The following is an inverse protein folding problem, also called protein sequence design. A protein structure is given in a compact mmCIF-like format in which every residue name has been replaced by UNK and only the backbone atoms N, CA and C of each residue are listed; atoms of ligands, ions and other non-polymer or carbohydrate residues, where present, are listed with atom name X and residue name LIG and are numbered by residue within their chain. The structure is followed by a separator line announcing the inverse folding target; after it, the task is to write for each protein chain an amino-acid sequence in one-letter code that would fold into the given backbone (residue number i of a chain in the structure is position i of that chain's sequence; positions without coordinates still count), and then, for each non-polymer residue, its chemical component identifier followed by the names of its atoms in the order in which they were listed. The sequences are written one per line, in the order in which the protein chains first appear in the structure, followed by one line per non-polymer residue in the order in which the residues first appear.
data_IF_455615391803
#
_entry.id   IF_455615391803
#
_cell.length_a   1.000
_cell.length_b   1.000
_cell.length_c   1.000
_cell.angle_alpha   90.00
_cell.angle_beta   90.00
_cell.angle_gamma   90.00
#
_symmetry.space_group_name_H-M   'P 1'
#
loop_
_entity.id
_entity.type
_entity.pdbx_description
1 polymer ?
#
# COMPACT_ATOMS: atom_id res chain seq x y z
N UNK A 1 26.95 -9.12 -13.24
CA UNK A 1 25.63 -8.68 -13.35
C UNK A 1 24.82 -7.28 -12.98
N UNK A 2 24.69 -6.18 -13.64
CA UNK A 2 24.12 -4.97 -13.03
C UNK A 2 23.14 -5.15 -12.66
N UNK A 3 22.74 -5.51 -11.15
CA UNK A 3 21.15 -5.58 -10.78
C UNK A 3 20.35 -3.65 -11.15
N UNK A 4 19.79 -3.83 -12.27
CA UNK A 4 18.82 -2.44 -12.35
C UNK A 4 18.36 -1.79 -10.89
N UNK A 5 18.29 -0.36 -11.27
CA UNK A 5 17.54 0.11 -9.77
C UNK A 5 16.24 -0.25 -10.02
N UNK A 6 16.27 -2.13 -9.45
CA UNK A 6 15.07 -2.44 -9.52
C UNK A 6 14.10 -1.97 -7.97
N UNK A 7 12.96 -1.12 -8.13
CA UNK A 7 12.55 -0.21 -6.72
C UNK A 7 12.33 -1.89 -5.75
N UNK A 8 12.25 -1.79 -4.54
CA UNK A 8 12.17 -2.88 -3.87
C UNK A 8 10.71 -3.26 -3.92
N UNK A 9 9.98 -2.56 -4.31
CA UNK A 9 8.41 -2.82 -4.64
C UNK A 9 8.32 -3.90 -6.30
N UNK A 10 9.74 -4.24 -6.99
CA UNK A 10 9.16 -5.36 -8.40
C UNK A 10 9.28 -6.58 -7.59
N UNK A 11 9.85 -6.87 -6.28
CA UNK A 11 9.97 -8.37 -5.88
C UNK A 11 8.45 -8.27 -5.19
N UNK A 12 7.51 -7.37 -5.10
CA UNK A 12 6.36 -7.03 -4.08
C UNK A 12 5.20 -6.76 -5.28
N UNK A 13 5.68 -7.16 -6.38
CA UNK A 13 4.63 -7.02 -7.46
C UNK A 13 3.70 -8.69 -7.21
N UNK A 14 2.61 -8.08 -7.40
CA UNK A 14 1.23 -9.50 -7.35
C UNK A 14 1.55 -10.59 -9.23
N UNK A 15 2.61 -9.99 -9.53
CA UNK A 15 2.82 -10.86 -10.89
C UNK A 15 2.60 -12.30 -10.48
N UNK A 16 2.22 -13.40 -11.33
CA UNK A 16 2.32 -14.55 -11.16
C UNK A 16 3.74 -15.22 -11.72
N UNK A 17 4.37 -14.49 -12.08
CA UNK A 17 5.54 -14.75 -12.65
C UNK A 17 7.04 -14.45 -11.37
N UNK A 18 6.40 -13.83 -10.23
CA UNK A 18 6.76 -13.28 -9.22
C UNK A 18 6.51 -13.30 -7.81
N UNK A 19 5.28 -14.40 -8.16
CA UNK A 19 4.47 -14.36 -6.81
C UNK A 19 5.23 -15.18 -5.84
N UNK A 20 5.79 -14.18 -4.86
CA UNK A 20 6.37 -15.21 -3.44
C UNK A 20 5.51 -14.18 -2.44
N UNK A 21 4.57 -14.04 -2.43
CA UNK A 21 4.17 -13.42 -1.16
C UNK A 21 3.92 -14.21 -0.12
N UNK A 22 5.73 -14.12 0.32
CA UNK A 22 6.13 -14.77 1.61
C UNK A 22 6.15 -13.80 2.94
N UNK A 23 5.99 -14.56 3.81
CA UNK A 23 6.06 -13.60 5.23
C UNK A 23 6.62 -13.13 5.60
N UNK A 24 7.98 -12.88 5.09
CA UNK A 24 8.98 -12.07 5.01
C UNK A 24 8.40 -10.82 3.83
N UNK A 25 8.17 -10.78 2.69
CA UNK A 25 7.88 -9.93 2.08
C UNK A 25 6.53 -9.03 2.30
N UNK A 26 5.78 -9.80 3.28
CA UNK A 26 4.17 -8.91 3.62
C UNK A 26 4.63 -8.39 4.80
N UNK A 27 5.60 -8.77 5.65
CA UNK A 27 6.53 -8.16 6.68
C UNK A 27 7.16 -6.92 6.62
N UNK A 28 7.49 -6.52 5.28
CA UNK A 28 8.48 -5.90 4.69
C UNK A 28 7.37 -4.36 4.26
N UNK A 29 6.03 -4.87 3.68
CA UNK A 29 5.02 -4.53 3.25
C UNK A 29 4.36 -3.41 4.66
N UNK A 30 4.18 -4.87 5.57
CA UNK A 30 3.23 -3.84 6.87
C UNK A 30 4.68 -3.07 7.47
N UNK A 31 5.17 -3.25 7.57
CA UNK A 31 6.44 -1.92 8.39
C UNK A 31 6.87 -1.08 7.31
N UNK A 32 6.66 -1.10 6.09
CA UNK A 32 6.51 0.12 4.99
C UNK A 32 5.14 1.13 4.98
N UNK A 33 4.03 0.25 5.25
CA UNK A 33 2.70 0.83 5.44
C UNK A 33 2.98 1.92 7.24
N UNK A 34 3.79 1.28 8.30
CA UNK A 34 3.49 2.10 9.52
C UNK A 34 4.67 2.81 9.04
N UNK A 35 5.67 3.17 8.53
CA UNK A 35 6.35 4.52 8.04
C UNK A 35 5.47 5.74 7.56
N UNK A 36 4.41 4.75 6.77
CA UNK A 36 3.96 6.03 6.40
C UNK A 36 2.58 6.32 7.11
N UNK A 37 2.65 5.68 8.01
CA UNK A 37 1.43 6.09 9.15
C UNK A 37 1.65 6.83 9.93
N UNK A 38 1.50 8.50 9.91
CA UNK A 38 2.43 9.33 11.08
C UNK A 38 1.21 9.27 11.93
N UNK A 39 0.40 9.08 11.94
CA UNK A 39 -0.74 8.85 13.29
C UNK A 39 -0.73 7.90 13.98
N UNK A 40 0.10 6.83 13.45
CA UNK A 40 0.00 5.35 14.51
C UNK A 40 -0.82 4.58 15.05
N UNK A 41 -2.18 4.83 14.13
CA UNK A 41 -3.43 4.54 14.10
C UNK A 41 -3.79 3.52 13.18
N UNK A 42 -2.69 2.70 12.32
CA UNK A 42 -2.96 1.72 11.96
C UNK A 42 -3.85 2.22 10.32
N UNK A 43 -4.22 3.51 10.02
CA UNK A 43 -4.71 4.10 9.37
C UNK A 43 -3.76 4.64 8.44
N UNK A 44 -4.18 5.08 6.75
CA UNK A 44 -3.76 5.80 5.86
C UNK A 44 -5.22 6.74 5.13
N UNK A 45 -4.79 8.08 5.37
CA UNK A 45 -5.57 8.93 5.00
C UNK A 45 -5.37 9.17 3.47
N UNK A 46 -6.06 10.01 2.63
CA UNK A 46 -5.98 10.68 1.14
C UNK A 46 -4.94 11.29 1.00
N UNK A 47 -4.31 12.00 1.82
CA UNK A 47 -3.51 12.99 1.72
C UNK A 47 -1.62 12.23 1.71
N UNK A 48 -1.30 11.62 2.95
CA UNK A 48 -0.44 10.63 3.02
C UNK A 48 -0.50 9.58 1.85
N UNK A 49 -1.80 8.96 1.51
CA UNK A 49 -1.80 8.14 0.20
C UNK A 49 -1.03 8.78 -0.88
N UNK A 50 -1.58 10.12 -1.21
CA UNK A 50 -1.32 11.09 -2.61
C UNK A 50 0.13 11.49 -2.59
N UNK A 51 0.90 12.02 -1.38
CA UNK A 51 2.08 12.43 -1.30
C UNK A 51 2.88 10.81 -1.80
N UNK A 52 2.47 10.43 -1.09
CA UNK A 52 3.33 8.43 -1.37
C UNK A 52 3.63 8.16 -2.54
N UNK A 53 2.34 8.29 -3.43
CA UNK A 53 1.93 7.85 -4.49
C UNK A 53 2.55 8.38 -5.40
N UNK A 54 2.74 9.84 -5.47
CA UNK A 54 3.26 11.06 -6.40
C UNK A 54 4.75 10.88 -6.12
N UNK A 55 5.21 10.36 -5.01
CA UNK A 55 6.94 10.11 -5.32
C UNK A 55 7.21 9.14 -5.29
N UNK A 56 6.54 7.99 -5.47
CA UNK A 56 7.05 6.61 -6.21
C UNK A 56 6.64 6.18 -7.22
N UNK A 57 5.55 6.61 -7.77
CA UNK A 57 5.15 6.58 -9.08
C UNK A 57 4.83 7.46 -10.08
N UNK A 58 4.98 7.07 -11.34
CA UNK A 58 4.48 8.01 -12.29
C UNK A 58 3.01 8.58 -12.51
N UNK A 59 2.17 7.75 -11.65
CA UNK A 59 0.42 7.88 -11.52
C UNK A 59 0.00 9.11 -11.76
N UNK A 60 -0.92 9.20 -12.49
CA UNK A 60 -1.54 10.33 -12.43
C UNK A 60 -2.70 10.79 -11.10
N UNK A 61 -2.99 11.86 -11.14
CA UNK A 61 -3.93 12.67 -9.82
C UNK A 61 -5.15 12.28 -9.85
N UNK A 62 -5.92 11.56 -10.65
CA UNK A 62 -7.19 10.74 -11.13
C UNK A 62 -6.67 9.11 -10.79
N UNK A 63 -5.45 9.01 -11.45
CA UNK A 63 -5.88 7.32 -10.79
C UNK A 63 -5.32 6.94 -9.54
N UNK A 64 -4.30 7.88 -9.09
CA UNK A 64 -3.96 7.73 -7.64
C UNK A 64 -5.70 8.18 -6.79
N UNK A 65 -6.45 9.22 -6.85
CA UNK A 65 -7.90 8.80 -6.46
C UNK A 65 -8.60 7.65 -6.86
N UNK A 66 -8.63 6.53 -7.68
CA UNK A 66 -9.14 6.08 -8.45
C UNK A 66 -8.80 4.77 -7.03
N UNK A 67 -7.23 4.59 -7.15
CA UNK A 67 -6.58 3.94 -5.89
C UNK A 67 -6.96 3.97 -4.67
N UNK A 68 -7.05 4.74 -4.14
CA UNK A 68 -7.78 5.21 -2.90
C UNK A 68 -8.70 4.77 -2.67
N UNK A 69 -9.80 5.43 -3.44
CA UNK A 69 -11.14 5.15 -3.63
C UNK A 69 -11.55 3.43 -3.43
N UNK A 70 -10.65 2.70 -4.46
CA UNK A 70 -10.43 1.39 -4.16
C UNK A 70 -10.50 0.76 -2.91
N UNK A 71 -9.30 1.34 -2.34
CA UNK A 71 -9.00 1.08 -0.98
C UNK A 71 -9.88 1.44 0.46
N UNK A 72 -10.54 2.54 -0.28
CA UNK A 72 -11.44 2.98 1.22
C UNK A 72 -12.44 2.74 0.69
N UNK A 73 -12.90 0.97 0.92
CA UNK A 73 -14.16 0.14 0.76
C UNK A 73 -15.29 1.12 1.71
N UNK A 74 -15.24 1.49 2.75
CA UNK A 74 -15.91 1.77 3.39
C UNK A 74 -16.36 3.35 3.63
N UNK A 75 -15.79 4.16 2.32
CA UNK A 75 -16.20 5.89 2.19
C UNK A 75 -15.17 6.54 4.34
N UNK A 76 -14.96 6.22 4.71
CA UNK A 76 -14.45 6.99 5.84
C UNK A 76 -13.42 7.79 5.25
N UNK A 77 -12.79 8.04 4.48
CA UNK A 77 -11.45 8.55 4.38
C UNK A 77 -10.41 8.23 4.80
N UNK A 78 -10.20 6.39 4.86
CA UNK A 78 -9.40 6.28 5.45
C UNK A 78 -8.97 4.41 5.11
N UNK A 79 -7.85 4.21 5.20
CA UNK A 79 -8.00 2.63 4.87
C UNK A 79 -6.81 2.23 6.13
N UNK A 80 -7.07 1.01 6.52
CA UNK A 80 -6.12 0.07 7.04
C UNK A 80 -5.45 -1.00 6.27
N UNK A 81 -4.24 -1.62 6.96
CA UNK A 81 -3.58 -2.38 6.27
C UNK A 81 -3.86 -3.64 5.91
N UNK A 82 -5.02 -4.21 7.14
CA UNK A 82 -5.32 -5.45 7.21
C UNK A 82 -7.02 -5.28 6.97
N UNK A 83 -7.37 -5.12 6.15
CA UNK A 83 -9.18 -4.72 5.46
C UNK A 83 -9.85 -5.83 6.21
N UNK A 84 -9.41 -7.06 6.96
CA UNK A 84 -10.34 -8.32 7.55
C UNK A 84 -10.66 -8.04 8.80
N UNK A 85 -9.85 -7.39 9.47
CA UNK A 85 -9.97 -7.42 11.03
C UNK A 85 -11.37 -6.45 11.71
N UNK A 86 -12.33 -5.68 10.22
CA UNK A 86 -13.30 -5.39 10.64
C UNK A 86 -14.60 -5.91 10.54
N UNK A 87 -14.30 -7.07 10.06
CA UNK A 87 -15.12 -8.08 10.35
C UNK A 87 -16.14 -8.90 11.45
N UNK A 88 -15.16 -9.53 11.93
CA UNK A 88 -15.06 -9.92 13.54
C UNK A 88 -16.06 -9.50 14.41
N UNK A 89 -16.91 -9.08 14.25
CA UNK A 89 -17.41 -8.32 15.74
C UNK A 89 -19.20 -8.13 14.90
N UNK A 90 -19.79 -8.77 14.37
CA UNK A 90 -21.16 -9.11 13.95
C UNK A 90 -21.32 -10.60 14.46
#
# INVERSE_FOLDING_TARGET
MRLKPSSMYECLHLDPNYMALTVQNLMTISESFHLLDIHKDELMNDLQTKIWMQHNTSLKFSQIVAIFELMDCNSTGFFDFDMTKKKRNL
#
